data_IF_981128387719
#
_entry.id   IF_981128387719
#
_cell.length_a   1.000
_cell.length_b   1.000
_cell.length_c   1.000
_cell.angle_alpha   90.00
_cell.angle_beta   90.00
_cell.angle_gamma   90.00
#
_symmetry.space_group_name_H-M   'P 1'
#
loop_
_entity.id
_entity.type
_entity.pdbx_description
1 polymer ?
#
# COMPACT_ATOMS: atom_id res chain seq x y z
N UNK A 1 -24.05 1.92 -2.99
CA UNK A 1 -22.15 2.06 -3.72
C UNK A 1 -22.34 0.88 -4.29
N UNK A 2 -22.48 0.98 -5.56
CA UNK A 2 -22.55 0.34 -6.54
C UNK A 2 -20.69 -0.38 -6.92
N UNK A 3 -20.51 -1.19 -6.54
CA UNK A 3 -19.28 -1.71 -7.05
C UNK A 3 -19.17 -2.53 -7.73
N UNK A 4 -18.27 -2.55 -8.62
CA UNK A 4 -17.44 -3.47 -10.23
C UNK A 4 -16.38 -3.97 -9.85
N UNK A 5 -15.89 -5.07 -10.78
CA UNK A 5 -14.70 -5.55 -10.55
C UNK A 5 -14.98 -6.26 -12.37
N UNK A 6 -13.48 -5.37 -12.93
CA UNK A 6 -12.71 -5.96 -14.39
C UNK A 6 -11.52 -6.95 -14.04
N UNK A 7 -11.71 -7.54 -14.72
CA UNK A 7 -10.35 -8.73 -14.74
C UNK A 7 -10.56 -9.16 -16.67
N UNK A 8 -9.47 -9.50 -16.63
CA UNK A 8 -9.04 -10.85 -17.87
C UNK A 8 -8.32 -11.80 -18.00
N UNK A 9 -8.37 -12.53 -17.35
CA UNK A 9 -7.36 -13.83 -17.50
C UNK A 9 -6.50 -13.93 -18.91
N UNK A 10 -6.01 -15.56 -18.36
CA UNK A 10 -5.04 -15.31 -19.64
C UNK A 10 -5.74 -15.93 -20.77
N UNK A 11 -6.67 -16.68 -20.36
CA UNK A 11 -7.13 -17.52 -21.24
C UNK A 11 -8.44 -16.65 -22.52
N UNK A 12 -8.94 -15.32 -22.14
CA UNK A 12 -9.33 -14.58 -21.90
C UNK A 12 -8.71 -13.55 -23.05
N UNK A 13 -7.66 -13.38 -22.63
CA UNK A 13 -6.57 -12.44 -23.59
C UNK A 13 -5.98 -12.94 -24.92
N UNK A 14 -5.85 -15.09 -24.24
CA UNK A 14 -5.23 -15.29 -25.56
C UNK A 14 -6.22 -15.67 -26.82
N UNK A 15 -7.69 -15.39 -26.33
CA UNK A 15 -8.56 -15.09 -27.06
C UNK A 15 -8.73 -13.88 -27.99
N UNK A 16 -8.44 -12.87 -27.48
CA UNK A 16 -8.24 -11.61 -28.04
C UNK A 16 -8.84 -10.64 -27.15
N UNK A 17 -9.46 -10.99 -26.24
CA UNK A 17 -9.89 -9.78 -24.95
C UNK A 17 -8.88 -8.69 -24.45
N UNK A 18 -9.54 -7.57 -24.37
CA UNK A 18 -8.47 -6.63 -23.88
C UNK A 18 -8.99 -5.58 -22.55
N UNK A 19 -8.45 -5.66 -21.82
CA UNK A 19 -9.33 -4.54 -20.76
C UNK A 19 -9.46 -3.32 -21.11
N UNK A 20 -9.27 -2.54 -22.10
CA UNK A 20 -9.81 -1.24 -22.89
C UNK A 20 -10.83 -1.63 -23.03
N UNK A 21 -11.35 -2.34 -23.77
CA UNK A 21 -12.48 -2.99 -24.31
C UNK A 21 -13.56 -3.40 -22.96
N UNK A 22 -13.47 -4.54 -21.75
CA UNK A 22 -14.13 -4.03 -20.93
C UNK A 22 -14.09 -2.94 -20.24
N UNK A 23 -13.81 -1.91 -20.25
CA UNK A 23 -13.77 -0.67 -19.64
C UNK A 23 -14.73 0.38 -20.58
N UNK A 24 -14.51 0.27 -21.58
CA UNK A 24 -14.79 0.47 -22.89
C UNK A 24 -16.46 0.09 -22.48
N UNK A 25 -17.02 -0.85 -22.64
CA UNK A 25 -18.37 -1.97 -22.51
C UNK A 25 -19.05 -1.17 -21.44
N UNK A 26 -18.30 -1.05 -20.62
CA UNK A 26 -18.55 -0.63 -19.27
C UNK A 26 -18.99 0.92 -18.77
N UNK A 27 -18.19 1.56 -19.70
CA UNK A 27 -18.39 3.34 -19.49
C UNK A 27 -19.64 3.25 -20.74
N UNK A 28 -19.98 2.36 -21.73
CA UNK A 28 -21.32 2.60 -21.90
C UNK A 28 -22.58 1.99 -21.66
N UNK A 29 -22.47 1.48 -20.55
CA UNK A 29 -23.16 0.15 -19.75
C UNK A 29 -24.32 1.62 -18.49
N UNK A 30 -25.83 1.30 -18.91
CA UNK A 30 -26.33 2.22 -17.74
C UNK A 30 -26.43 2.27 -16.84
N UNK A 31 -25.31 1.29 -15.86
CA UNK A 31 -24.97 1.21 -14.53
C UNK A 31 -23.92 2.36 -14.19
N UNK A 32 -23.21 2.36 -15.32
CA UNK A 32 -21.49 3.20 -14.78
C UNK A 32 -21.74 4.28 -14.56
N UNK A 33 -22.86 5.25 -14.46
CA UNK A 33 -23.23 6.84 -13.81
C UNK A 33 -22.89 6.51 -12.54
N UNK A 34 -23.51 5.30 -11.90
CA UNK A 34 -23.75 4.95 -10.61
C UNK A 34 -22.89 4.35 -9.87
N UNK A 35 -21.44 3.93 -10.67
CA UNK A 35 -20.03 3.14 -10.11
C UNK A 35 -19.39 3.98 -9.18
N UNK A 36 -19.85 3.80 -7.88
CA UNK A 36 -18.50 4.28 -6.64
C UNK A 36 -17.41 3.93 -6.58
N UNK A 37 -17.37 2.48 -6.73
CA UNK A 37 -15.88 2.03 -6.59
C UNK A 37 -15.69 0.90 -7.58
N UNK A 38 -14.70 1.23 -8.30
CA UNK A 38 -14.08 -0.08 -9.39
C UNK A 38 -13.14 -0.62 -9.13
N UNK A 39 -12.58 -1.56 -9.36
CA UNK A 39 -11.63 -2.74 -9.58
C UNK A 39 -11.13 -3.46 -10.33
N UNK A 40 -9.41 -3.41 -10.67
CA UNK A 40 -8.96 -3.62 -12.07
C UNK A 40 -8.15 -4.66 -11.13
N UNK A 41 -8.59 -6.28 -11.72
CA UNK A 41 -7.59 -7.31 -11.37
C UNK A 41 -6.68 -7.51 -12.47
N UNK A 42 -6.70 -8.82 -12.89
CA UNK A 42 -6.01 -9.21 -13.90
C UNK A 42 -5.89 -8.28 -15.11
N UNK A 43 -5.30 -7.47 -15.80
CA UNK A 43 -5.39 -7.05 -17.13
C UNK A 43 -4.72 -8.03 -18.89
N UNK A 44 -4.62 -9.02 -18.31
CA UNK A 44 -4.24 -9.98 -19.05
C UNK A 44 -2.57 -10.24 -19.00
N UNK A 45 -2.16 -11.39 -18.63
CA UNK A 45 -0.83 -11.70 -18.93
C UNK A 45 -0.04 -10.72 -17.76
N UNK A 46 -0.39 -10.27 -16.83
CA UNK A 46 0.10 -9.35 -16.14
C UNK A 46 1.85 -8.89 -15.22
N UNK A 47 2.08 -10.52 -15.76
CA UNK A 47 3.68 -10.73 -16.02
C UNK A 47 4.18 -10.30 -16.74
N UNK A 48 3.60 -10.18 -18.03
CA UNK A 48 4.78 -9.55 -19.41
C UNK A 48 3.79 -7.85 -20.10
N UNK A 49 3.19 -7.86 -19.61
CA UNK A 49 1.77 -6.36 -20.20
C UNK A 49 1.72 -5.37 -19.39
N UNK A 50 2.25 -4.18 -19.17
CA UNK A 50 1.79 -3.20 -18.28
C UNK A 50 0.13 -3.20 -18.25
N UNK A 51 0.34 -2.63 -16.76
CA UNK A 51 -1.40 -1.75 -16.66
C UNK A 51 -1.62 -0.63 -17.62
N UNK A 52 -0.81 0.06 -18.88
CA UNK A 52 -0.91 1.24 -18.88
C UNK A 52 -2.26 1.22 -20.04
N UNK A 53 -2.71 0.16 -20.47
CA UNK A 53 -4.00 -0.07 -21.24
C UNK A 53 -5.30 0.13 -20.32
N UNK A 54 -5.21 -0.18 -18.80
CA UNK A 54 -5.98 0.11 -17.28
C UNK A 54 -6.26 1.78 -17.57
N UNK A 55 -5.32 2.60 -17.63
CA UNK A 55 -4.61 3.86 -17.44
C UNK A 55 -5.42 4.89 -18.80
N UNK A 56 -5.01 4.40 -19.55
CA UNK A 56 -5.73 4.50 -21.07
C UNK A 56 -7.22 4.85 -21.35
N UNK A 57 -7.58 3.55 -20.69
CA UNK A 57 -9.18 3.64 -20.86
C UNK A 57 -9.92 4.40 -19.72
N UNK A 58 -9.07 4.27 -18.22
CA UNK A 58 -9.59 4.83 -17.52
C UNK A 58 -9.66 6.37 -17.97
N UNK A 59 -8.73 6.92 -18.22
CA UNK A 59 -8.37 8.50 -18.50
C UNK A 59 -9.60 8.79 -19.37
N UNK A 60 -9.35 7.91 -20.93
CA UNK A 60 -10.60 8.38 -21.98
C UNK A 60 -11.99 8.31 -21.61
N UNK A 61 -12.65 7.35 -21.03
CA UNK A 61 -13.95 6.93 -20.56
C UNK A 61 -14.30 7.45 -19.13
N UNK A 62 -13.29 8.82 -18.75
CA UNK A 62 -13.61 9.14 -17.18
C UNK A 62 -14.98 9.51 -17.39
N UNK A 63 -15.36 10.04 -17.84
CA UNK A 63 -16.77 11.35 -18.27
C UNK A 63 -18.20 9.96 -17.78
N UNK A 64 -17.99 9.00 -17.87
CA UNK A 64 -18.86 8.12 -17.85
C UNK A 64 -18.82 7.40 -16.09
N UNK A 65 -17.72 7.94 -15.67
CA UNK A 65 -18.01 7.37 -14.05
C UNK A 65 -18.19 8.68 -13.31
N UNK A 66 -19.07 9.29 -12.95
CA UNK A 66 -19.06 10.72 -12.44
C UNK A 66 -19.37 10.20 -11.13
N UNK A 67 -19.95 9.50 -10.55
CA UNK A 67 -19.75 8.65 -9.35
C UNK A 67 -18.76 7.94 -8.41
N UNK A 68 -17.84 7.61 -9.29
CA UNK A 68 -16.61 7.08 -9.04
C UNK A 68 -16.18 7.53 -7.86
N UNK A 69 -15.73 7.06 -6.76
CA UNK A 69 -14.52 7.54 -5.17
C UNK A 69 -13.81 6.16 -5.00
N UNK A 70 -13.48 5.66 -5.46
CA UNK A 70 -12.64 4.33 -5.16
C UNK A 70 -12.18 3.71 -6.12
N UNK A 71 -10.97 3.42 -6.40
CA UNK A 71 -10.18 2.86 -7.14
C UNK A 71 -9.26 1.84 -6.94
N UNK A 72 -9.35 0.66 -7.09
CA UNK A 72 -8.44 -0.66 -6.83
C UNK A 72 -7.33 -1.12 -8.51
N UNK A 73 -6.41 -0.87 -8.32
CA UNK A 73 -5.89 -1.62 -9.63
C UNK A 73 -4.97 -2.44 -9.48
N UNK A 74 -4.91 -3.63 -10.06
CA UNK A 74 -4.16 -5.04 -9.44
C UNK A 74 -4.38 -5.66 -9.01
N UNK A 75 -5.99 -5.60 -8.41
CA UNK A 75 -6.61 -6.70 -7.55
C UNK A 75 -6.43 -8.51 -8.00
N UNK A 76 -5.21 -8.97 -7.26
CA UNK A 76 -4.88 -10.15 -8.29
C UNK A 76 -4.47 -11.24 -6.78
N UNK A 77 -4.73 -12.28 -7.21
CA UNK A 77 -4.96 -13.34 -5.74
C UNK A 77 -3.30 -14.06 -6.61
N UNK A 78 -2.55 -15.22 -5.65
CA UNK A 78 -1.45 -15.80 -5.67
C UNK A 78 -1.61 -16.45 -7.32
N UNK A 79 -2.71 -17.27 -7.51
CA UNK A 79 -2.83 -17.94 -9.28
C UNK A 79 -2.95 -17.01 -9.99
N UNK A 80 -3.18 -16.19 -9.96
CA UNK A 80 -3.45 -15.23 -10.80
C UNK A 80 -2.35 -14.02 -11.73
N UNK A 81 -1.44 -13.67 -10.49
CA UNK A 81 -0.53 -13.00 -11.11
C UNK A 81 0.26 -12.88 -9.31
N UNK A 82 1.38 -13.78 -9.18
CA UNK A 82 2.35 -13.13 -7.75
C UNK A 82 2.46 -11.76 -7.74
N UNK A 83 2.67 -11.33 -6.77
CA UNK A 83 2.29 -9.59 -6.28
C UNK A 83 3.85 -9.07 -6.84
N UNK A 84 5.19 -9.81 -6.76
CA UNK A 84 6.33 -9.61 -7.35
C UNK A 84 6.20 -9.27 -8.85
N UNK A 85 5.89 -9.95 -9.20
CA UNK A 85 5.31 -10.14 -11.23
C UNK A 85 4.58 -9.13 -11.38
N UNK A 86 3.18 -8.57 -11.04
CA UNK A 86 2.61 -7.62 -11.48
C UNK A 86 2.99 -6.50 -11.74
N UNK A 87 3.61 -5.98 -13.34
CA UNK A 87 3.49 -4.94 -13.80
C UNK A 87 2.87 -3.68 -14.12
N UNK A 88 3.16 -3.04 -13.33
CA UNK A 88 2.43 -1.27 -13.03
C UNK A 88 2.47 -0.77 -14.25
N UNK A 89 2.40 0.32 -14.54
CA UNK A 89 2.53 1.41 -15.24
C UNK A 89 3.06 2.66 -14.77
N UNK A 90 3.19 4.12 -15.50
CA UNK A 90 2.73 5.32 -14.95
C UNK A 90 1.29 5.55 -14.63
N UNK A 91 0.96 5.59 -13.43
CA UNK A 91 -0.20 5.95 -13.06
C UNK A 91 -0.68 7.57 -12.31
N UNK A 92 0.25 8.17 -13.08
CA UNK A 92 0.08 9.75 -12.67
C UNK A 92 -1.13 10.11 -13.02
N UNK A 93 -1.81 9.70 -14.33
CA UNK A 93 -2.89 10.25 -15.19
C UNK A 93 -4.25 10.07 -14.07
N UNK A 94 -4.17 9.59 -13.42
CA UNK A 94 -5.34 8.91 -13.06
C UNK A 94 -6.05 10.19 -11.46
N UNK A 95 -5.07 10.55 -10.86
CA UNK A 95 -5.16 11.28 -9.86
C UNK A 95 -6.69 12.95 -10.77
N UNK A 96 -5.65 13.23 -11.28
CA UNK A 96 -6.10 14.71 -12.03
C UNK A 96 -7.74 14.44 -12.61
N UNK A 97 -7.70 12.96 -13.36
CA UNK A 97 -8.53 12.44 -14.49
C UNK A 97 -9.86 12.37 -13.35
N UNK A 98 -9.51 12.08 -12.16
CA UNK A 98 -10.65 11.29 -11.26
C UNK A 98 -10.88 12.68 -9.97
N UNK A 99 -11.42 13.68 -9.99
CA UNK A 99 -11.00 14.71 -9.29
C UNK A 99 -11.73 14.67 -7.67
N UNK A 100 -12.75 13.73 -7.68
CA UNK A 100 -13.40 13.26 -6.88
C UNK A 100 -13.25 11.93 -6.27
N UNK A 101 -12.07 11.40 -6.90
CA UNK A 101 -10.96 10.20 -5.66
C UNK A 101 -11.39 10.18 -4.92
N UNK A 102 -11.34 9.40 -3.36
CA UNK A 102 -11.45 9.37 -1.85
C UNK A 102 -10.38 8.43 -1.51
N UNK A 103 -10.21 7.28 -2.69
CA UNK A 103 -9.38 5.77 -2.04
C UNK A 103 -8.85 5.70 -3.54
N UNK A 104 -7.84 5.23 -3.28
CA UNK A 104 -7.02 4.72 -4.43
C UNK A 104 -5.86 3.63 -4.11
N UNK A 105 -6.38 2.31 -3.99
CA UNK A 105 -5.66 0.86 -3.66
C UNK A 105 -4.93 0.70 -4.95
N UNK A 106 -3.44 0.43 -4.83
CA UNK A 106 -2.80 -0.11 -5.95
C UNK A 106 -2.22 -1.61 -5.45
N UNK A 107 -1.90 -2.76 -6.31
CA UNK A 107 -1.06 -4.03 -6.03
C UNK A 107 -0.33 -3.61 -6.60
N UNK A 108 1.29 -4.86 -6.61
CA UNK A 108 1.85 -4.71 -7.54
C UNK A 108 2.76 -3.43 -7.38
N UNK A 109 4.38 -3.40 -7.82
CA UNK A 109 4.98 -2.38 -7.54
C UNK A 109 6.52 -2.46 -8.63
N UNK A 110 6.36 -3.32 -9.49
CA UNK A 110 6.89 -2.93 -10.99
C UNK A 110 6.82 -2.29 -11.90
N UNK A 111 7.59 -1.30 -12.15
CA UNK A 111 7.38 -0.24 -12.92
C UNK A 111 6.68 1.01 -12.80
N UNK A 112 6.04 0.75 -11.31
CA UNK A 112 4.81 1.63 -10.80
C UNK A 112 5.47 2.97 -10.78
N UNK A 113 4.90 3.93 -11.44
CA UNK A 113 5.11 5.60 -10.98
C UNK A 113 3.40 6.70 -10.60
N UNK A 114 4.15 7.14 -9.62
CA UNK A 114 3.10 8.24 -9.12
C UNK A 114 3.19 9.55 -9.09
N UNK A 115 4.04 9.92 -10.50
CA UNK A 115 4.54 11.58 -10.49
C UNK A 115 3.24 12.33 -10.23
N UNK A 116 3.31 13.42 -9.49
CA UNK A 116 2.59 14.49 -9.64
C UNK A 116 1.46 14.23 -8.56
N UNK A 117 1.95 13.97 -7.88
CA UNK A 117 0.47 13.04 -7.02
C UNK A 117 0.11 14.19 -5.71
N UNK A 118 -0.83 14.79 -6.18
CA UNK A 118 -1.36 16.06 -5.89
C UNK A 118 -2.68 15.39 -5.83
N UNK A 119 -3.70 15.25 -4.92
CA UNK A 119 -4.93 15.31 -4.77
C UNK A 119 -5.96 15.87 -3.87
N UNK A 120 -6.92 16.96 -4.17
CA UNK A 120 -7.26 17.24 -2.93
C UNK A 120 -8.50 16.87 -2.25
N UNK A 121 -8.71 15.74 -2.66
CA UNK A 121 -10.07 14.65 -1.75
C UNK A 121 -9.60 13.44 -1.74
N UNK A 122 -8.48 12.79 -1.85
CA UNK A 122 -7.70 11.68 -1.70
C UNK A 122 -7.82 11.70 -0.34
N UNK A 123 -8.36 10.67 0.43
CA UNK A 123 -8.36 10.18 1.82
C UNK A 123 -7.93 9.02 2.19
N UNK A 124 -7.68 8.21 1.48
CA UNK A 124 -7.20 6.73 1.35
C UNK A 124 -6.12 6.38 0.50
N UNK A 125 -4.81 6.13 0.56
CA UNK A 125 -3.74 5.95 -0.57
C UNK A 125 -3.01 4.44 0.28
N UNK A 126 -3.06 3.41 -0.54
CA UNK A 126 -2.74 2.25 0.03
C UNK A 126 -1.82 1.50 -1.39
N UNK A 127 -0.34 1.00 -1.11
CA UNK A 127 0.08 0.33 -1.88
C UNK A 127 0.43 -0.68 -1.52
N UNK A 128 0.30 -2.18 -2.19
CA UNK A 128 0.62 -3.42 -1.60
C UNK A 128 2.01 -4.21 -2.54
N UNK A 129 3.14 -4.09 -2.34
CA UNK A 129 3.78 -4.48 -3.24
C UNK A 129 5.26 -5.74 -2.54
N UNK A 130 5.97 -6.29 -3.00
CA UNK A 130 6.62 -7.43 -2.56
C UNK A 130 8.01 -6.55 -2.59
N UNK A 131 8.01 -5.60 -3.57
CA UNK A 131 9.55 -4.33 -3.43
C UNK A 131 8.67 -3.28 -3.87
N UNK A 132 8.89 -2.15 -3.06
CA UNK A 132 8.65 -0.65 -3.78
C UNK A 132 9.74 0.11 -3.59
N UNK A 133 9.52 0.73 -5.00
CA UNK A 133 10.39 1.71 -5.81
C UNK A 133 10.90 2.41 -4.60
N UNK A 134 12.18 3.37 -4.41
CA UNK A 134 12.21 4.39 -3.69
C UNK A 134 11.69 5.50 -4.43
N UNK A 135 11.70 5.20 -5.92
CA UNK A 135 10.91 6.73 -6.48
C UNK A 135 9.57 7.17 -6.42
N UNK A 136 8.73 5.78 -6.17
CA UNK A 136 7.37 5.72 -5.59
C UNK A 136 7.60 6.40 -3.98
N UNK A 137 8.19 6.85 -3.09
CA UNK A 137 8.42 6.93 -2.13
C UNK A 137 8.81 8.67 -2.11
N UNK A 138 9.49 9.00 -3.50
CA UNK A 138 9.97 10.51 -3.30
C UNK A 138 8.53 11.18 -3.69
N UNK A 139 8.22 10.53 -4.48
CA UNK A 139 6.90 10.61 -5.08
C UNK A 139 5.40 10.84 -4.06
N UNK A 140 5.85 10.22 -3.30
CA UNK A 140 4.57 10.68 -1.93
C UNK A 140 5.43 11.79 -0.96
N UNK A 141 6.94 11.52 -1.10
CA UNK A 141 7.16 13.10 -0.23
C UNK A 141 7.12 13.95 -0.74
N UNK A 142 6.95 13.95 -2.06
CA UNK A 142 6.85 15.62 -2.49
C UNK A 142 5.38 16.06 -2.84
N UNK A 143 4.71 14.36 -3.09
CA UNK A 143 2.93 15.28 -3.27
C UNK A 143 2.52 16.24 -1.94
N UNK A 144 1.28 16.16 -3.04
CA UNK A 144 0.23 17.21 -1.91
C UNK A 144 -0.91 16.30 -1.52
N UNK A 145 -1.13 16.13 -0.65
CA UNK A 145 -2.34 14.46 -0.26
C UNK A 145 -2.59 15.49 1.04
N UNK A 146 -3.87 16.60 0.85
CA UNK A 146 -4.25 17.78 2.01
C UNK A 146 -5.38 17.19 3.18
N UNK A 147 -5.62 16.03 2.48
CA UNK A 147 -7.13 15.35 3.04
C UNK A 147 -7.13 13.58 3.23
N UNK A 148 -5.65 13.44 3.10
CA UNK A 148 -5.25 12.07 3.17
C UNK A 148 -5.86 11.54 5.22
N UNK A 149 -6.00 10.26 5.06
CA UNK A 149 -6.05 9.87 6.69
C UNK A 149 -5.88 8.81 6.72
N UNK A 150 -5.67 7.99 5.70
CA UNK A 150 -4.57 6.98 5.66
C UNK A 150 -4.04 6.77 4.68
N UNK A 151 -2.53 6.56 5.24
CA UNK A 151 -1.86 5.89 4.03
C UNK A 151 -1.38 4.45 4.54
N UNK A 152 -1.13 3.48 3.82
CA UNK A 152 -0.25 2.22 4.20
C UNK A 152 0.30 1.93 2.82
N UNK A 153 1.92 1.59 3.42
CA UNK A 153 2.63 1.32 2.56
C UNK A 153 2.94 -0.26 2.61
N UNK A 154 3.27 -0.99 1.85
CA UNK A 154 3.60 -1.98 1.83
C UNK A 154 5.19 -2.41 0.86
N UNK A 155 6.34 -2.20 2.16
CA UNK A 155 7.77 -1.58 1.30
C UNK A 155 8.24 -2.96 1.08
N UNK A 156 7.99 -4.22 0.88
CA UNK A 156 8.99 -5.66 0.64
C UNK A 156 10.56 -5.55 0.87
N UNK A 157 10.94 -6.30 -0.03
CA UNK A 157 12.02 -6.76 -0.04
C UNK A 157 13.29 -6.20 -1.10
N UNK A 158 14.95 -6.28 -1.08
CA UNK A 158 15.38 -5.74 -1.87
C UNK A 158 15.33 -6.61 -3.59
N UNK A 159 14.79 -8.29 -3.18
CA UNK A 159 14.75 -9.18 -4.50
C UNK A 159 13.44 -8.91 -5.00
N UNK A 160 12.41 -7.90 -4.51
CA UNK A 160 11.78 -7.72 -5.61
C UNK A 160 11.56 -6.76 -6.05
N UNK A 161 11.96 -5.65 -5.52
CA UNK A 161 12.61 -4.46 -6.05
C UNK A 161 12.37 -3.02 -5.21
N UNK A 162 12.62 -3.37 -3.61
CA UNK A 162 12.93 -2.63 -2.68
C UNK A 162 14.24 -1.89 -2.98
N UNK A 163 14.26 -0.62 -3.49
CA UNK A 163 15.78 0.23 -3.25
C UNK A 163 16.05 1.20 -2.30
N UNK A 164 15.17 1.10 -1.42
CA UNK A 164 15.22 2.54 -0.50
C UNK A 164 15.39 2.37 1.32
N UNK A 165 15.36 3.24 1.74
CA UNK A 165 16.25 3.12 3.11
C UNK A 165 15.00 4.31 4.15
N UNK A 166 15.75 3.37 5.67
CA UNK A 166 15.15 4.49 6.64
C UNK A 166 14.36 5.73 5.87
N UNK A 167 15.70 6.38 5.31
CA UNK A 167 16.13 7.52 4.97
C UNK A 167 14.89 8.44 3.76
N UNK A 168 14.43 7.35 3.30
CA UNK A 168 13.28 7.52 2.07
C UNK A 168 12.06 7.80 2.89
N UNK A 169 12.17 7.04 4.07
CA UNK A 169 10.63 7.22 4.57
C UNK A 169 10.86 8.99 5.99
N UNK A 170 11.36 9.06 5.95
CA UNK A 170 11.82 10.96 7.09
C UNK A 170 10.98 11.94 6.58
N UNK A 171 10.94 11.85 4.91
CA UNK A 171 9.60 12.81 4.47
C UNK A 171 8.95 12.72 4.38
N UNK A 172 7.96 11.33 4.65
CA UNK A 172 6.72 10.78 4.70
C UNK A 172 6.11 10.81 5.64
N UNK A 173 7.17 11.02 6.63
CA UNK A 173 6.61 10.85 8.59
C UNK A 173 6.78 12.30 8.87
N UNK A 174 7.18 13.38 7.97
CA UNK A 174 7.53 14.65 8.88
C UNK A 174 5.88 15.30 9.35
N UNK A 175 5.86 16.23 10.19
CA UNK A 175 4.57 16.94 11.12
C UNK A 175 4.33 18.00 10.27
N UNK A 176 3.17 17.55 9.58
CA UNK A 176 2.37 18.56 8.66
C UNK A 176 2.23 18.43 7.16
N UNK A 177 3.32 17.15 6.86
CA UNK A 177 3.31 16.30 5.51
C UNK A 177 2.08 16.09 5.41
N UNK A 178 1.01 15.89 6.04
CA UNK A 178 -0.12 15.14 6.04
C UNK A 178 -1.14 15.47 7.03
N UNK A 179 -1.82 16.51 7.27
CA UNK A 179 -2.38 17.12 8.53
C UNK A 179 -3.91 16.56 8.69
N UNK A 180 -4.41 15.51 7.99
CA UNK A 180 -4.97 15.00 9.11
C UNK A 180 -4.95 13.19 9.02
N UNK A 181 -3.41 13.11 8.40
CA UNK A 181 -3.40 11.58 8.75
C UNK A 181 -4.00 10.72 9.96
N UNK A 182 -4.32 10.01 10.23
CA UNK A 182 -4.64 9.37 11.90
C UNK A 182 -4.16 8.32 11.33
N UNK A 183 -4.15 7.23 10.32
CA UNK A 183 -3.43 5.78 10.20
C UNK A 183 -2.38 6.13 8.93
N UNK A 184 -1.48 5.61 9.75
CA UNK A 184 -0.14 5.05 8.95
C UNK A 184 0.77 3.58 9.32
N UNK A 185 0.11 2.99 7.74
CA UNK A 185 0.96 1.96 8.11
C UNK A 185 2.50 1.60 6.93
N UNK A 186 3.36 1.08 7.68
CA UNK A 186 4.65 1.11 7.13
C UNK A 186 5.23 -0.45 7.29
N UNK A 187 4.48 -1.23 6.37
CA UNK A 187 4.21 -2.41 6.63
C UNK A 187 4.75 -3.61 5.78
N UNK A 188 5.28 -4.48 6.33
CA UNK A 188 6.07 -5.75 5.23
C UNK A 188 7.65 -5.39 4.95
N UNK A 189 7.95 -5.06 5.49
CA UNK A 189 9.56 -4.58 5.13
C UNK A 189 10.36 -5.17 5.87
N UNK A 190 12.07 -5.42 5.29
CA UNK A 190 13.22 -6.08 5.47
C UNK A 190 13.55 -5.03 6.47
N UNK A 191 13.49 -3.59 6.48
CA UNK A 191 14.12 -3.14 7.23
C UNK A 191 13.36 -2.72 8.62
N UNK A 192 12.41 -3.40 9.04
CA UNK A 192 11.37 -3.16 9.69
C UNK A 192 11.75 -2.77 11.41
N UNK A 193 12.84 -2.75 11.80
CA UNK A 193 13.58 -2.48 13.05
C UNK A 193 14.24 -1.09 12.82
N UNK A 194 14.72 -0.48 11.72
CA UNK A 194 15.00 0.65 11.40
C UNK A 194 13.70 2.14 11.34
N UNK A 195 12.73 1.24 10.77
CA UNK A 195 11.37 2.20 10.70
C UNK A 195 11.05 2.09 12.31
N UNK A 196 10.49 1.17 13.09
CA UNK A 196 10.42 1.11 14.32
C UNK A 196 11.31 2.07 14.96
N UNK A 197 12.56 2.02 14.55
CA UNK A 197 13.72 3.13 15.70
C UNK A 197 13.27 4.34 15.67
N UNK A 198 12.71 4.71 14.06
CA UNK A 198 12.91 5.70 13.09
C UNK A 198 11.78 6.21 13.84
N UNK A 199 10.28 5.73 13.84
CA UNK A 199 9.06 6.34 14.07
C UNK A 199 8.75 6.40 15.68
N UNK A 200 9.46 5.67 16.28
CA UNK A 200 9.39 6.07 17.91
C UNK A 200 9.58 7.33 18.28
N UNK A 201 9.91 8.06 18.16
CA UNK A 201 10.47 9.67 18.46
C UNK A 201 9.52 10.42 16.99
N UNK A 202 9.14 10.13 16.30
CA UNK A 202 8.50 11.20 15.16
C UNK A 202 6.75 11.99 16.23
N UNK A 203 7.43 12.99 15.76
CA UNK A 203 6.27 14.06 16.27
C UNK A 203 5.20 13.16 15.24
N UNK A 204 4.69 13.03 14.51
CA UNK A 204 3.63 12.38 13.88
C UNK A 204 2.87 11.82 14.99
N UNK A 205 3.36 10.60 15.49
CA UNK A 205 2.84 9.84 16.15
C UNK A 205 1.63 11.06 17.15
N UNK A 206 1.80 12.23 17.09
CA UNK A 206 1.00 13.11 18.35
C UNK A 206 -0.33 13.14 17.44
N UNK A 207 -0.62 13.12 16.35
CA UNK A 207 -1.97 12.93 15.72
C UNK A 207 -2.42 11.71 14.88
N UNK A 208 -1.73 10.37 15.17
CA UNK A 208 -1.86 9.48 14.96
C UNK A 208 -3.23 8.86 15.58
N UNK A 209 -3.93 7.84 15.22
CA UNK A 209 -4.64 6.94 15.70
C UNK A 209 -4.10 5.35 15.96
N UNK A 210 -3.92 5.39 14.62
CA UNK A 210 -3.01 4.24 14.30
C UNK A 210 -1.93 3.58 13.87
N UNK A 211 -0.95 2.89 14.43
CA UNK A 211 0.25 2.68 13.78
C UNK A 211 0.36 1.26 13.58
N UNK A 212 0.74 0.83 12.32
CA UNK A 212 0.36 -0.41 11.63
C UNK A 212 1.98 -0.80 11.17
N UNK A 213 2.83 -1.61 11.56
CA UNK A 213 4.00 -2.08 11.86
C UNK A 213 4.05 -3.55 11.49
N UNK A 214 3.36 -3.93 10.75
CA UNK A 214 3.01 -5.50 10.76
C UNK A 214 3.56 -6.00 9.77
N UNK A 215 3.24 -7.60 9.34
CA UNK A 215 3.79 -7.88 8.39
C UNK A 215 5.26 -8.21 7.86
N UNK A 216 6.42 -7.11 8.70
CA UNK A 216 7.53 -7.27 8.55
C UNK A 216 8.82 -7.64 9.30
N UNK A 217 10.03 -7.54 9.09
CA UNK A 217 11.37 -8.52 10.09
C UNK A 217 11.07 -7.96 11.84
N UNK A 218 9.94 -7.16 12.10
CA UNK A 218 10.40 -6.23 13.33
C UNK A 218 10.87 -7.69 14.61
N UNK A 219 11.87 -7.14 15.44
CA UNK A 219 12.40 -8.34 16.38
C UNK A 219 12.30 -7.20 17.43
N UNK A 220 13.17 -7.71 18.48
CA UNK A 220 13.29 -7.15 20.10
C UNK A 220 14.21 -5.71 20.17
N UNK A 221 14.62 -5.59 19.04
CA UNK A 221 15.31 -4.20 18.51
C UNK A 221 14.59 -3.01 18.35
N UNK A 222 13.84 -3.81 17.47
CA UNK A 222 12.37 -2.10 16.93
C UNK A 222 11.30 -2.49 18.00
N UNK A 223 11.08 -3.44 18.87
CA UNK A 223 9.94 -3.85 19.34
C UNK A 223 11.27 -3.18 20.66
N UNK A 224 11.96 -3.14 21.46
CA UNK A 224 12.18 -2.47 22.62
C UNK A 224 11.96 -0.73 22.24
N UNK A 225 12.48 -0.64 20.98
CA UNK A 225 12.47 0.92 20.31
C UNK A 225 11.35 1.72 20.96
N UNK A 226 10.14 1.47 20.34
CA UNK A 226 9.04 1.31 20.23
C UNK A 226 8.48 1.43 21.83
N UNK A 227 8.45 0.36 22.51
CA UNK A 227 8.43 0.42 23.97
C UNK A 227 8.69 1.33 24.86
N UNK A 228 9.76 1.68 24.49
CA UNK A 228 10.92 3.06 25.04
C UNK A 228 10.11 4.18 25.37
N UNK A 229 9.12 3.89 24.06
CA UNK A 229 8.53 5.44 23.70
C UNK A 229 7.63 5.84 24.66
N UNK A 230 7.68 6.82 25.02
CA UNK A 230 6.58 7.82 25.48
C UNK A 230 5.47 8.28 24.24
N UNK A 231 5.98 8.37 23.50
CA UNK A 231 4.54 9.07 21.94
C UNK A 231 3.71 7.48 21.27
N UNK A 232 3.90 6.77 21.70
CA UNK A 232 2.91 5.57 21.24
C UNK A 232 1.92 5.58 21.98
N UNK A 233 1.88 5.60 23.43
CA UNK A 233 1.28 6.00 24.27
C UNK A 233 -0.10 6.26 23.99
N UNK A 234 -0.32 7.83 23.18
CA UNK A 234 -1.32 8.58 22.43
C UNK A 234 -2.31 7.24 21.49
N UNK A 235 -1.60 6.83 21.08
CA UNK A 235 -2.24 5.18 19.92
C UNK A 235 -3.24 4.58 20.63
N UNK A 236 -4.47 4.52 19.71
CA UNK A 236 -5.84 3.84 19.83
C UNK A 236 -5.29 2.27 19.63
N UNK A 237 -4.61 2.21 18.40
CA UNK A 237 -3.82 1.25 18.05
C UNK A 237 -2.29 0.91 17.55
N UNK A 238 -2.09 0.21 17.96
CA UNK A 238 -0.75 -0.13 17.23
C UNK A 238 -0.40 -1.64 16.96
N UNK A 239 0.01 -1.96 15.97
CA UNK A 239 -0.45 -3.35 15.35
C UNK A 239 1.04 -3.99 14.71
N UNK A 240 1.59 -4.98 15.45
CA UNK A 240 3.04 -5.37 15.62
C UNK A 240 3.06 -6.74 15.04
N UNK A 241 1.91 -6.90 14.58
CA UNK A 241 1.37 -8.42 13.84
C UNK A 241 2.32 -9.15 12.95
N UNK A 242 2.85 -10.03 12.76
CA UNK A 242 3.82 -10.63 11.92
C UNK A 242 4.75 -10.63 12.44
N UNK A 243 5.79 -10.83 13.09
CA UNK A 243 6.86 -10.06 13.69
C UNK A 243 7.92 -11.22 13.73
N UNK A 244 9.35 -11.35 14.66
CA UNK A 244 10.03 -11.69 14.84
C UNK A 244 10.46 -11.76 16.48
N UNK A 245 10.08 -10.73 17.01
CA UNK A 245 10.00 -10.43 18.89
C UNK A 245 10.23 -11.93 19.61
N UNK A 246 10.99 -12.15 20.65
CA UNK A 246 11.21 -13.10 21.52
C UNK A 246 10.12 -12.94 22.34
N UNK A 247 9.40 -14.45 22.91
CA UNK A 247 8.28 -14.57 23.58
C UNK A 247 8.84 -13.62 25.09
N UNK A 248 9.80 -13.04 25.16
CA UNK A 248 10.30 -12.47 26.50
C UNK A 248 9.64 -10.93 25.98
N UNK A 249 10.07 -10.37 24.70
CA UNK A 249 9.29 -9.31 24.64
C UNK A 249 8.15 -9.04 24.40
N UNK A 250 7.77 -10.10 23.96
CA UNK A 250 6.33 -10.17 23.82
C UNK A 250 5.18 -10.06 24.72
N UNK A 251 5.75 -10.78 25.78
CA UNK A 251 5.21 -10.54 27.13
C UNK A 251 5.80 -9.40 28.24
N UNK A 252 6.36 -8.80 27.66
CA UNK A 252 6.93 -6.91 27.96
C UNK A 252 5.49 -6.60 27.56
N UNK A 253 5.56 -6.47 25.90
CA UNK A 253 4.10 -6.02 25.25
C UNK A 253 2.91 -5.94 25.74
N UNK A 254 2.59 -7.32 26.20
CA UNK A 254 1.24 -7.55 26.95
C UNK A 254 0.83 -7.32 28.07
N UNK A 255 2.21 -6.77 28.88
CA UNK A 255 2.11 -6.42 30.39
C UNK A 255 2.01 -4.51 29.87
N UNK A 256 2.37 -4.49 28.86
CA UNK A 256 2.41 -2.42 28.37
C UNK A 256 1.08 -1.89 29.25
N UNK A 257 0.10 -2.82 28.58
CA UNK A 257 -0.94 -2.06 28.73
C UNK A 257 -1.50 -1.22 27.42
N UNK A 258 -0.94 -1.07 26.61
CA UNK A 258 -0.94 -0.45 25.05
C UNK A 258 -1.89 -1.34 24.69
N UNK A 259 -2.45 -0.52 23.90
CA UNK A 259 -3.35 -1.24 22.97
C UNK A 259 -2.92 -2.14 21.74
N UNK A 260 -2.08 -2.72 21.54
CA UNK A 260 -0.74 -3.72 20.66
C UNK A 260 -1.38 -5.03 20.59
N UNK A 261 -1.55 -5.07 19.58
CA UNK A 261 -1.33 -6.67 18.47
C UNK A 261 -0.10 -7.16 18.15
N UNK A 262 0.44 -7.90 18.98
CA UNK A 262 1.88 -8.87 18.86
C UNK A 262 1.13 -10.40 18.75
N UNK A 263 0.38 -10.24 18.15
CA UNK A 263 0.24 -11.14 17.32
C UNK A 263 0.80 -12.39 16.18
N UNK A 264 0.49 -13.34 15.56
CA UNK A 264 1.62 -14.20 14.28
C UNK A 264 3.25 -14.45 14.57
N UNK A 265 3.59 -14.46 15.79
CA UNK A 265 4.99 -14.65 15.71
C UNK A 265 5.50 -15.60 15.10
N UNK A 266 6.58 -15.15 14.03
CA UNK A 266 7.25 -16.30 13.41
C UNK A 266 8.34 -16.45 14.32
N UNK A 267 9.04 -17.56 13.48
CA UNK A 267 10.48 -18.01 13.52
C UNK A 267 11.56 -17.87 12.31
N UNK A 268 12.97 -18.06 12.76
CA UNK A 268 13.69 -17.55 11.94
C UNK A 268 13.91 -19.59 11.41
N UNK A 269 14.35 -19.99 10.42
CA UNK A 269 14.65 -21.33 10.03
C UNK A 269 15.82 -21.72 11.29
N UNK A 270 15.78 -22.65 11.06
CA UNK A 270 16.79 -23.50 12.42
C UNK A 270 18.32 -23.37 11.71
N UNK A 271 18.73 -22.25 12.18
CA UNK A 271 20.83 -21.69 11.53
C UNK A 271 20.90 -20.92 10.81
N UNK A 272 19.79 -20.44 10.28
CA UNK A 272 19.65 -18.58 9.56
C UNK A 272 19.16 -17.59 10.49
N UNK A 273 19.59 -16.77 10.57
CA UNK A 273 19.38 -15.15 11.17
C UNK A 273 18.31 -14.40 10.68
N UNK A 274 17.96 -15.53 8.81
CA UNK A 274 17.08 -14.52 7.71
C UNK A 274 15.49 -14.37 8.43
N UNK A 275 15.02 -12.95 8.16
CA UNK A 275 13.96 -12.79 8.33
C UNK A 275 13.16 -12.43 7.84
N UNK A 276 11.89 -12.67 6.75
CA UNK A 276 11.15 -12.53 5.97
C UNK A 276 9.77 -11.56 6.19
N UNK A 277 9.84 -10.83 5.31
CA UNK A 277 8.21 -10.03 5.84
C UNK A 277 7.23 -11.26 4.70
N UNK A 278 6.11 -10.82 5.47
CA UNK A 278 4.78 -11.89 4.70
C UNK A 278 4.33 -11.72 3.39
N UNK A 279 4.61 -11.33 2.59
CA UNK A 279 4.26 -10.77 1.19
C UNK A 279 5.26 -10.31 0.73
N UNK A 280 5.85 -10.93 -0.51
CA UNK A 280 7.18 -11.13 -1.13
C UNK A 280 6.86 -11.23 -2.68
N UNK A 281 6.58 -12.27 -2.47
CA UNK A 281 6.31 -13.02 -3.98
C UNK A 281 4.68 -12.91 -4.19
#
# INVERSE_FOLDING_TARGET
>A
MTEVKLGIGYDEFEDGQRIGTEIEKLSSSPESTSISSLIIGDWGQAYENSSEEVVDALVKYSASFPALRKLFIGEMGFEECEISWITQSDLSALLPTFPELQSLTIQGGNELSLSQLHHDKLEELIIISGGLGKGVLENIATGRLPNLRKLELYLGVDNYGFDGSVDDIFPIIQPGKFPKLTYLGLKNSEIQDEIAEAIADAPILNQLETLDLSLGTLSDKGGEALLASDRIKGLKALNLSHHYMSDEMMERWRKSGLPVDVSDKQESEDGDDWRYPSITE
#
